data_IF_840051614486
#
_entry.id   IF_840051614486
#
_cell.length_a   1.000
_cell.length_b   1.000
_cell.length_c   1.000
_cell.angle_alpha   90.00
_cell.angle_beta   90.00
_cell.angle_gamma   90.00
#
_symmetry.space_group_name_H-M   'P 1'
#
loop_
_entity.id
_entity.type
_entity.pdbx_description
1 polymer ?
#
# COMPACT_ATOMS: atom_id res chain seq x y z
N UNK A 1 14.79 -10.65 5.04
CA UNK A 1 15.01 -10.31 3.42
C UNK A 1 13.94 -8.83 2.46
N UNK A 2 14.62 -7.76 2.93
CA UNK A 2 14.01 -6.40 2.83
C UNK A 2 13.41 -6.59 0.94
N UNK A 3 12.02 -6.27 1.01
CA UNK A 3 11.38 -5.99 -0.54
C UNK A 3 11.51 -4.59 -1.04
N UNK A 4 12.03 -3.73 -1.54
CA UNK A 4 12.20 -2.62 -1.88
C UNK A 4 11.72 -2.56 -3.31
N UNK A 5 10.75 -2.12 -4.09
CA UNK A 5 10.50 -2.15 -5.46
C UNK A 5 10.32 -0.47 -5.69
N UNK A 6 10.33 -0.84 -7.27
CA UNK A 6 10.26 1.07 -7.96
C UNK A 6 9.29 1.21 -8.26
N UNK A 7 8.64 2.09 -8.33
CA UNK A 7 7.33 2.45 -9.60
C UNK A 7 7.39 4.08 -9.67
N UNK A 8 7.84 3.86 -10.81
CA UNK A 8 8.05 5.14 -11.79
C UNK A 8 9.48 5.65 -10.71
N UNK A 9 9.57 6.81 -10.19
CA UNK A 9 10.03 7.65 -9.67
C UNK A 9 10.11 7.10 -7.82
N UNK A 10 9.47 6.69 -7.68
CA UNK A 10 8.57 6.41 -6.08
C UNK A 10 9.54 4.72 -5.33
N UNK A 11 10.04 4.84 -4.57
CA UNK A 11 10.74 3.49 -4.16
C UNK A 11 9.91 2.95 -3.06
N UNK A 12 8.92 1.88 -2.63
CA UNK A 12 8.04 1.38 -1.92
C UNK A 12 8.77 0.20 -1.74
N UNK A 13 8.76 0.36 0.30
CA UNK A 13 9.49 -1.28 0.58
C UNK A 13 7.80 -1.23 1.50
N UNK A 14 7.67 -3.35 0.87
CA UNK A 14 6.36 -4.05 0.72
C UNK A 14 6.87 -4.21 2.40
N UNK A 15 8.00 -4.91 3.02
CA UNK A 15 8.03 -4.88 4.35
C UNK A 15 7.21 -4.00 5.41
N UNK A 16 7.70 -2.68 5.44
CA UNK A 16 6.13 -2.28 6.30
C UNK A 16 4.95 -1.90 5.99
N UNK A 17 4.89 -2.12 4.33
CA UNK A 17 3.13 -2.19 4.12
C UNK A 17 2.81 -3.21 4.74
N UNK A 18 1.39 -2.51 5.32
CA UNK A 18 0.19 -3.07 6.06
C UNK A 18 -0.97 -3.98 5.17
N UNK A 19 -1.13 -2.42 4.63
CA UNK A 19 -2.52 -2.21 3.87
C UNK A 19 -2.38 -2.08 2.55
N UNK A 20 -3.37 -2.41 1.40
CA UNK A 20 -3.22 -1.79 0.04
C UNK A 20 -5.22 -1.65 -0.61
N UNK A 21 -5.25 -0.76 -0.70
CA UNK A 21 -6.82 -0.39 -1.06
C UNK A 21 -6.49 -0.43 -2.51
N UNK A 22 -7.55 -1.06 -3.58
CA UNK A 22 -7.27 -0.79 -4.49
C UNK A 22 -8.60 -0.48 -5.27
N UNK A 23 -8.79 0.74 -5.84
CA UNK A 23 -9.93 1.82 -6.42
C UNK A 23 -9.67 2.14 -7.90
N UNK A 24 -10.75 2.00 -8.91
CA UNK A 24 -11.04 2.45 -9.95
C UNK A 24 -9.82 3.29 -10.36
N UNK A 25 -8.90 3.05 -10.86
CA UNK A 25 -7.85 3.91 -11.31
C UNK A 25 -6.49 4.39 -9.98
N UNK A 26 -6.58 3.69 -9.35
CA UNK A 26 -5.66 4.22 -7.87
C UNK A 26 -5.31 2.88 -7.23
N UNK A 27 -4.43 2.93 -6.21
CA UNK A 27 -4.13 1.76 -5.65
C UNK A 27 -3.60 3.04 -4.51
N UNK A 28 -4.04 2.58 -3.08
CA UNK A 28 -3.76 3.39 -2.16
C UNK A 28 -2.57 2.18 -0.97
N UNK A 29 -1.61 2.31 -1.13
CA UNK A 29 -1.04 1.81 -0.18
C UNK A 29 -0.48 2.54 1.13
N UNK A 30 -0.89 1.39 2.39
CA UNK A 30 -0.25 2.02 3.88
C UNK A 30 0.51 1.17 4.89
N UNK A 31 1.83 2.56 5.61
CA UNK A 31 3.17 1.56 5.86
C UNK A 31 2.64 1.83 7.17
N UNK A 32 3.42 0.43 8.04
CA UNK A 32 3.57 1.21 9.51
C UNK A 32 4.66 1.70 9.61
N UNK A 33 5.20 2.50 10.26
CA UNK A 33 5.94 3.44 10.65
C UNK A 33 6.21 3.74 11.97
N UNK A 34 7.30 3.45 12.54
CA UNK A 34 7.64 3.30 13.78
C UNK A 34 8.36 5.00 14.48
N UNK A 35 7.23 5.36 15.06
CA UNK A 35 7.81 6.79 15.17
C UNK A 35 8.04 6.87 16.99
N UNK A 36 9.10 5.69 17.34
CA UNK A 36 9.48 5.84 18.40
C UNK A 36 8.98 6.38 19.92
N UNK A 37 7.40 6.57 20.07
CA UNK A 37 7.14 6.48 21.10
C UNK A 37 5.98 5.53 21.13
N UNK A 38 6.40 4.95 22.48
CA UNK A 38 5.07 3.97 22.88
C UNK A 38 3.45 4.24 22.83
N UNK A 39 3.30 3.53 22.20
CA UNK A 39 1.28 3.54 21.90
C UNK A 39 0.95 4.85 20.73
N UNK A 40 2.00 4.93 20.01
CA UNK A 40 1.67 6.09 18.70
C UNK A 40 1.89 4.96 17.69
N UNK A 41 0.81 4.57 16.69
CA UNK A 41 0.66 3.99 15.49
C UNK A 41 0.61 4.87 14.69
N UNK A 42 1.87 5.18 13.70
CA UNK A 42 1.47 6.33 12.15
C UNK A 42 1.29 4.97 11.51
N UNK A 43 0.63 5.62 10.42
CA UNK A 43 0.45 5.14 8.92
C UNK A 43 0.49 5.79 8.34
N UNK A 44 1.62 5.75 7.10
CA UNK A 44 1.69 6.48 6.02
C UNK A 44 0.78 5.93 5.04
N UNK A 45 0.41 6.92 4.20
CA UNK A 45 -0.02 6.82 3.00
C UNK A 45 0.44 6.55 1.54
N UNK A 46 0.97 6.14 0.52
CA UNK A 46 0.72 6.45 -0.57
C UNK A 46 0.48 6.54 -1.57
N UNK A 47 -0.32 7.13 -2.46
CA UNK A 47 -1.13 6.68 -3.71
C UNK A 47 -0.86 7.18 -4.96
N UNK A 48 -1.21 5.53 -5.47
CA UNK A 48 -0.45 5.51 -7.04
C UNK A 48 -1.45 5.53 -7.92
N UNK A 49 -1.55 6.30 -9.33
CA UNK A 49 -2.99 6.31 -10.55
C UNK A 49 -2.20 5.73 -11.59
N UNK A 50 -3.49 5.65 -11.94
CA UNK A 50 -3.05 5.14 -13.59
C UNK A 50 -2.51 3.95 -14.25
N UNK A 51 -1.10 3.93 -14.84
CA UNK A 51 -0.33 3.21 -15.18
C UNK A 51 0.70 2.53 -13.86
N UNK A 52 1.16 3.42 -12.68
CA UNK A 52 1.69 3.08 -11.63
C UNK A 52 0.71 2.24 -10.87
N UNK A 53 -0.61 2.83 -10.46
CA UNK A 53 -1.57 1.66 -9.67
C UNK A 53 -1.79 0.64 -10.66
N UNK A 54 -2.13 0.46 -12.01
CA UNK A 54 -1.86 -0.91 -12.61
C UNK A 54 -0.66 -2.17 -12.46
N UNK A 55 0.52 -0.83 -12.42
CA UNK A 55 1.35 -2.14 -12.52
C UNK A 55 1.71 -2.84 -10.78
N UNK A 56 1.52 -1.90 -9.87
CA UNK A 56 1.55 -1.86 -8.22
C UNK A 56 0.78 -3.05 -8.17
N UNK A 57 -0.86 -2.96 -8.78
CA UNK A 57 -1.93 -4.40 -9.00
C UNK A 57 -1.28 -5.41 -9.18
N UNK A 58 -0.55 -5.42 -10.53
CA UNK A 58 -0.22 -6.78 -10.87
C UNK A 58 0.84 -7.43 -9.97
N UNK A 59 1.83 -6.33 -9.49
CA UNK A 59 3.05 -6.90 -8.93
C UNK A 59 2.17 -7.31 -7.65
N UNK A 60 1.48 -7.23 -6.49
CA UNK A 60 0.86 -7.35 -5.98
C UNK A 60 0.13 -8.84 -5.56
N UNK A 61 -0.43 -9.23 -6.85
CA UNK A 61 -0.99 -10.11 -7.28
C UNK A 61 -0.48 -11.31 -7.80
N UNK A 62 0.68 -11.25 -8.27
CA UNK A 62 1.66 -11.91 -8.61
C UNK A 62 2.52 -12.88 -7.67
N UNK A 63 2.76 -11.48 -6.54
CA UNK A 63 4.11 -12.38 -5.56
C UNK A 63 3.20 -12.58 -4.61
N UNK A 64 2.23 -13.04 -4.51
CA UNK A 64 1.03 -13.78 -3.30
C UNK A 64 1.53 -13.16 -2.11
N UNK A 65 1.66 -11.35 -2.26
CA UNK A 65 1.34 -10.72 -1.24
C UNK A 65 0.32 -10.28 -0.42
N UNK A 66 0.03 -11.04 0.31
CA UNK A 66 -1.00 -11.01 1.80
C UNK A 66 -1.53 -9.68 1.95
N UNK A 67 -2.44 -8.90 1.45
CA UNK A 67 -2.54 -7.60 1.41
C UNK A 67 -4.04 -7.92 1.87
N UNK A 68 -4.48 -7.32 3.06
CA UNK A 68 -5.94 -7.26 3.14
C UNK A 68 -6.39 -6.64 2.41
N UNK A 69 -6.74 -6.34 1.11
CA UNK A 69 -7.42 -5.75 0.52
C UNK A 69 -8.96 -5.28 1.35
N UNK A 70 -8.77 -4.35 1.91
CA UNK A 70 -10.20 -3.99 2.12
C UNK A 70 -10.72 -3.52 1.19
N UNK A 71 -12.14 -3.82 1.55
CA UNK A 71 -13.09 -3.53 0.56
C UNK A 71 -12.97 -2.00 1.04
N UNK A 72 -13.61 -0.56 0.47
CA UNK A 72 -14.03 0.29 0.94
C UNK A 72 -15.13 -0.35 1.85
N UNK A 73 -15.44 0.30 3.33
CA UNK A 73 -16.15 0.00 4.15
C UNK A 73 -17.11 1.68 3.69
N UNK A 74 -17.70 1.56 2.65
CA UNK A 74 -19.59 2.55 2.17
C UNK A 74 -19.63 2.78 3.68
N UNK A 75 -18.99 4.00 4.09
CA UNK A 75 -19.72 4.73 5.26
C UNK A 75 -21.15 5.31 4.33
N UNK A 76 -21.97 4.98 4.33
CA UNK A 76 -23.14 5.25 3.72
C UNK A 76 -23.90 5.75 5.23
N UNK A 77 -23.49 7.58 4.95
CA UNK A 77 -24.35 8.52 6.18
C UNK A 77 -25.76 8.49 5.67
#
# INVERSE_FOLDING_TARGET
MATLIKVSDTFINLDTMTQAYFKPGSVRLYFAVATGKAGERHMDVVELFGRDAQAMRKYLEQNSVDVVAMQPQEIYD
#
